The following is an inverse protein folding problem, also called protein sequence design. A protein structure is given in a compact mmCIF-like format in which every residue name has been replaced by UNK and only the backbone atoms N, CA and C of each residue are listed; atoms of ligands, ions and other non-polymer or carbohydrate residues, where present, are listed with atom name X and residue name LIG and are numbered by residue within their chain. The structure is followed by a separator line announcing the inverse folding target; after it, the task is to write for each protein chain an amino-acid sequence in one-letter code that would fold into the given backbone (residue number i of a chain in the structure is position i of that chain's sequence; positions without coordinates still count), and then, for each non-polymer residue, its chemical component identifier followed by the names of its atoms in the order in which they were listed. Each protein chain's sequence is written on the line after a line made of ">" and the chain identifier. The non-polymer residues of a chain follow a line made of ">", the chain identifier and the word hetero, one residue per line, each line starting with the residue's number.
data_IF_789117688131
#
_entry.id   IF_789117688131
#
_cell.length_a   1.000
_cell.length_b   1.000
_cell.length_c   1.000
_cell.angle_alpha   90.00
_cell.angle_beta   90.00
_cell.angle_gamma   90.00
#
_symmetry.space_group_name_H-M   'P 1'
#
loop_
_entity.id
_entity.type
_entity.pdbx_description
1 polymer ?
#
# COMPACT_ATOMS: atom_id res chain seq x y z
N UNK A 1 -15.52 0.14 18.91
CA UNK A 1 -15.24 -0.36 20.31
C UNK A 1 -14.58 -1.83 19.90
N UNK A 2 -13.63 -1.91 19.26
CA UNK A 2 -13.05 -3.23 19.36
C UNK A 2 -12.61 -4.27 20.73
N UNK A 3 -13.43 -5.31 21.17
CA UNK A 3 -12.97 -6.53 21.63
C UNK A 3 -11.95 -7.26 21.66
N UNK A 4 -10.94 -7.49 22.25
CA UNK A 4 -9.65 -8.36 22.63
C UNK A 4 -10.05 -9.65 22.24
N UNK A 5 -11.08 -9.88 21.27
CA UNK A 5 -11.24 -11.44 20.36
C UNK A 5 -11.82 -11.36 19.05
N UNK A 6 -11.42 -10.25 18.77
CA UNK A 6 -11.69 -9.93 17.42
C UNK A 6 -10.29 -10.12 16.26
N UNK A 7 -10.69 -11.11 15.74
CA UNK A 7 -9.38 -11.45 14.98
C UNK A 7 -9.24 -11.24 13.62
N UNK A 8 -10.47 -10.71 13.01
CA UNK A 8 -10.94 -10.19 11.51
C UNK A 8 -11.55 -8.93 11.22
N UNK A 9 -11.34 -7.47 10.55
CA UNK A 9 -12.26 -6.78 9.82
C UNK A 9 -12.78 -6.98 8.83
N UNK A 10 -13.80 -6.37 8.74
CA UNK A 10 -14.44 -6.54 7.03
C UNK A 10 -13.62 -5.37 6.19
N UNK A 11 -14.04 -5.53 5.19
CA UNK A 11 -12.43 -4.83 4.26
C UNK A 11 -13.07 -3.14 4.11
N UNK A 12 -14.82 -2.79 4.73
CA UNK A 12 -15.55 -1.77 4.59
C UNK A 12 -15.03 -0.94 5.86
N UNK A 13 -14.05 -1.69 6.88
CA UNK A 13 -13.78 -1.26 7.68
C UNK A 13 -12.45 -0.30 7.71
N UNK A 14 -11.55 -0.68 6.46
CA UNK A 14 -10.31 -1.02 6.18
C UNK A 14 -9.97 0.52 5.40
N UNK A 15 -9.50 1.76 5.83
CA UNK A 15 -9.06 2.73 5.18
C UNK A 15 -7.72 2.96 4.21
N UNK A 16 -6.87 1.93 4.52
CA UNK A 16 -5.49 1.39 3.63
C UNK A 16 -5.37 0.56 4.05
N UNK A 17 -4.77 -0.42 2.99
CA UNK A 17 -4.40 -1.45 2.76
C UNK A 17 -2.72 -1.24 2.14
N UNK A 18 -1.69 -1.66 2.96
CA UNK A 18 -0.83 -1.67 2.50
C UNK A 18 0.27 -3.08 2.26
N UNK A 19 0.65 -3.13 1.11
CA UNK A 19 1.12 -4.47 0.87
C UNK A 19 2.72 -4.64 0.33
N UNK A 20 3.55 -5.22 0.97
CA UNK A 20 5.23 -5.23 1.15
C UNK A 20 5.25 -6.44 0.06
N UNK A 21 5.80 -6.02 -1.28
CA UNK A 21 5.85 -7.57 -1.91
C UNK A 21 7.54 -7.75 -1.93
N UNK A 22 7.73 -9.02 -1.84
CA UNK A 22 9.43 -9.65 -1.48
C UNK A 22 9.60 -10.68 -2.76
N UNK A 23 10.34 -10.79 -3.35
CA UNK A 23 10.82 -11.13 -4.61
C UNK A 23 10.25 -12.37 -4.58
N UNK A 24 9.85 -13.33 -4.12
CA UNK A 24 9.15 -14.33 -3.70
C UNK A 24 7.79 -14.44 -4.02
N UNK A 25 7.23 -13.01 -4.24
CA UNK A 25 6.11 -13.09 -3.64
C UNK A 25 5.36 -11.88 -5.51
N UNK A 26 6.51 -11.82 -6.07
CA UNK A 26 6.52 -11.01 -7.38
C UNK A 26 5.59 -11.84 -8.35
N UNK A 27 5.91 -13.41 -8.18
CA UNK A 27 4.97 -14.26 -9.67
C UNK A 27 4.18 -14.49 -9.42
N UNK A 28 3.23 -14.30 -7.78
CA UNK A 28 1.54 -15.28 -8.05
C UNK A 28 0.61 -14.53 -7.57
N UNK A 29 0.52 -13.13 -7.20
CA UNK A 29 -0.69 -12.50 -7.06
C UNK A 29 -0.29 -10.85 -7.18
N UNK A 30 -0.02 -10.25 -8.03
CA UNK A 30 0.36 -8.71 -8.22
C UNK A 30 -0.94 -8.17 -8.93
N UNK A 31 -1.91 -9.07 -9.77
CA UNK A 31 -2.95 -8.54 -10.51
C UNK A 31 -4.20 -8.90 -9.65
N UNK A 32 -4.33 -9.74 -8.50
CA UNK A 32 -5.14 -10.10 -8.23
C UNK A 32 -5.94 -10.06 -6.99
N UNK A 33 -4.71 -9.42 -5.99
CA UNK A 33 -5.05 -8.58 -4.88
C UNK A 33 -5.25 -7.39 -5.15
N UNK A 34 -5.02 -6.56 -5.95
CA UNK A 34 -5.38 -4.83 -5.82
C UNK A 34 -6.67 -4.95 -6.11
N UNK A 35 -7.37 -5.96 -7.32
CA UNK A 35 -8.66 -6.15 -7.96
C UNK A 35 -9.66 -6.24 -6.71
N UNK A 36 -8.89 -7.47 -5.83
CA UNK A 36 -10.20 -7.73 -4.70
C UNK A 36 -10.36 -6.64 -3.53
N UNK A 37 -9.40 -5.87 -3.44
CA UNK A 37 -9.39 -4.60 -2.20
C UNK A 37 -10.04 -4.02 -2.53
N UNK A 38 -10.26 -3.28 -4.56
CA UNK A 38 -11.15 -1.92 -4.65
C UNK A 38 -12.48 -2.62 -4.99
N UNK A 39 -12.80 -3.85 -5.23
CA UNK A 39 -14.23 -4.28 -5.31
C UNK A 39 -14.82 -4.69 -4.09
N UNK A 40 -13.89 -4.84 -2.99
CA UNK A 40 -14.24 -4.92 -1.43
C UNK A 40 -14.17 -3.63 -0.75
N UNK A 41 -14.01 -2.50 -1.26
CA UNK A 41 -14.25 -0.93 -1.40
C UNK A 41 -13.32 -0.37 -0.29
N UNK A 42 -12.19 -1.18 -0.46
CA UNK A 42 -10.92 -0.64 0.31
C UNK A 42 -10.57 1.07 -0.50
N UNK A 43 -10.37 1.84 0.31
CA UNK A 43 -10.53 3.37 -0.42
C UNK A 43 -9.28 3.71 -1.14
N UNK A 44 -8.22 3.48 -0.37
CA UNK A 44 -6.48 3.75 -0.21
C UNK A 44 -5.58 2.33 -0.28
N UNK A 45 -4.86 2.10 -1.19
CA UNK A 45 -4.29 1.13 -1.50
C UNK A 45 -2.60 1.12 -1.67
N UNK A 46 -1.55 0.86 -0.71
CA UNK A 46 -0.04 1.02 -1.21
C UNK A 46 0.28 -0.18 -1.84
N UNK A 47 1.30 -0.04 -2.67
CA UNK A 47 2.44 -1.13 -2.85
C UNK A 47 3.86 -0.67 -2.65
N UNK A 48 4.41 -1.96 -2.01
CA UNK A 48 5.54 -1.59 -1.48
C UNK A 48 6.16 -2.45 -2.39
N UNK A 49 7.55 -2.25 -3.09
CA UNK A 49 8.19 -3.10 -3.69
C UNK A 49 9.85 -2.42 -3.86
N UNK A 50 10.85 -3.50 -3.29
CA UNK A 50 11.77 -3.09 -3.62
C UNK A 50 12.16 -2.75 -4.60
N UNK A 51 12.77 -1.75 -5.50
CA UNK A 51 13.53 -1.77 -7.13
C UNK A 51 14.88 -2.65 -7.13
N UNK A 52 14.98 -3.36 -8.14
CA UNK A 52 15.62 -4.51 -8.62
C UNK A 52 16.96 -4.06 -8.53
N UNK A 53 17.54 -3.35 -8.80
CA UNK A 53 18.82 -2.22 -9.59
C UNK A 53 19.57 -1.54 -8.62
N UNK A 54 19.27 -1.08 -6.93
CA UNK A 54 19.21 -0.69 -5.74
C UNK A 54 19.04 -0.93 -4.27
N UNK A 55 18.07 -2.02 -4.28
CA UNK A 55 17.09 -2.34 -3.57
C UNK A 55 16.74 -0.86 -2.62
N UNK A 56 16.39 0.19 -2.87
CA UNK A 56 15.31 1.13 -2.88
C UNK A 56 13.97 0.47 -2.82
N UNK A 57 13.31 0.83 -1.85
CA UNK A 57 12.05 0.98 -1.45
C UNK A 57 11.11 1.78 -2.39
N UNK A 58 10.37 1.59 -3.15
CA UNK A 58 9.41 2.72 -3.77
C UNK A 58 8.00 2.05 -3.41
N UNK A 59 7.56 3.29 -3.16
CA UNK A 59 5.96 3.38 -2.53
C UNK A 59 4.97 3.71 -3.72
N UNK A 60 3.97 2.95 -3.95
CA UNK A 60 3.07 3.36 -5.16
C UNK A 60 2.00 3.53 -4.64
N UNK A 61 1.16 4.70 -4.61
CA UNK A 61 -0.18 4.86 -3.92
C UNK A 61 -0.61 4.72 -5.03
N UNK A 62 -2.36 4.62 -4.62
CA UNK A 62 -3.07 4.18 -5.73
C UNK A 62 -4.75 4.59 -4.31
N UNK A 63 -5.76 5.15 -5.25
CA UNK A 63 -7.15 5.35 -4.81
C UNK A 63 -8.09 4.91 -5.90
N UNK A 64 -9.41 3.88 -5.25
CA UNK A 64 -10.27 3.58 -5.48
C UNK A 64 -10.91 4.30 -6.31
N UNK A 65 -11.37 4.08 -7.70
CA UNK A 65 -12.63 4.41 -8.47
C UNK A 65 -13.33 4.01 -8.25
N UNK A 66 -14.18 4.75 -7.62
CA UNK A 66 -15.67 4.22 -6.94
C UNK A 66 -16.19 4.02 -8.11
N UNK A 67 -16.51 4.13 -9.71
CA UNK A 67 -17.06 3.96 -10.66
C UNK A 67 -16.76 2.44 -10.94
N UNK A 68 -15.35 2.61 -11.28
CA UNK A 68 -14.90 1.80 -12.11
C UNK A 68 -14.75 0.62 -10.97
N UNK A 69 -14.18 0.47 -9.75
CA UNK A 69 -13.76 -0.06 -8.95
C UNK A 69 -12.77 -1.22 -9.26
N UNK A 70 -11.81 -0.11 -9.10
CA UNK A 70 -10.04 -0.38 -10.04
C UNK A 70 -9.60 0.42 -9.14
N UNK A 71 -7.96 0.67 -9.06
CA UNK A 71 -7.50 1.17 -8.37
C UNK A 71 -6.54 2.36 -9.49
N UNK A 72 -6.32 3.70 -9.30
CA UNK A 72 -5.88 4.83 -10.16
C UNK A 72 -4.34 5.27 -9.24
N UNK A 73 -3.35 5.15 -10.10
CA UNK A 73 -2.54 5.46 -9.46
C UNK A 73 -2.09 7.18 -8.89
N UNK A 74 -2.27 7.57 -7.78
CA UNK A 74 -2.04 8.71 -7.45
C UNK A 74 -0.55 9.38 -7.27
N UNK A 75 0.29 8.61 -6.78
CA UNK A 75 1.53 8.87 -6.21
C UNK A 75 2.76 7.75 -6.63
N UNK A 76 3.66 7.94 -7.07
CA UNK A 76 5.68 7.02 -7.08
C UNK A 76 6.26 7.41 -6.52
N UNK A 77 6.63 7.25 -5.07
CA UNK A 77 7.32 7.76 -3.40
C UNK A 77 8.81 7.18 -4.03
N UNK A 78 10.15 7.79 -3.95
CA UNK A 78 11.48 7.43 -3.80
C UNK A 78 11.79 8.30 -2.47
N UNK A 79 12.49 7.63 -2.18
CA UNK A 79 13.08 7.92 -0.79
C UNK A 79 12.38 9.07 0.25
N UNK A 80 11.51 9.85 0.16
CA UNK A 80 10.35 10.47 1.02
C UNK A 80 8.90 10.30 0.51
N UNK A 81 8.01 9.43 0.95
CA UNK A 81 6.79 9.27 1.11
C UNK A 81 6.11 10.25 1.86
N UNK A 82 5.24 11.69 1.15
CA UNK A 82 4.67 12.55 1.85
C UNK A 82 3.21 12.36 0.96
N UNK A 83 2.06 12.36 2.31
CA UNK A 83 0.98 11.88 1.32
C UNK A 83 -0.16 12.71 2.65
N UNK A 84 -1.31 13.00 2.22
CA UNK A 84 -2.32 13.58 2.70
C UNK A 84 -3.65 12.93 2.63
N UNK A 85 -3.63 11.80 2.37
CA UNK A 85 -4.99 10.86 2.34
C UNK A 85 -4.71 9.63 2.23
N UNK A 86 -5.06 8.80 3.13
CA UNK A 86 -6.11 8.76 3.64
C UNK A 86 -5.84 9.39 5.39
N UNK A 87 -4.45 9.62 5.80
CA UNK A 87 -3.90 10.37 6.69
C UNK A 87 -2.68 11.23 6.13
N UNK A 88 -1.82 12.25 7.00
CA UNK A 88 -0.72 13.09 6.84
C UNK A 88 0.04 11.95 7.13
N UNK A 89 1.17 11.65 6.48
CA UNK A 89 2.57 10.65 6.14
C UNK A 89 3.67 11.47 5.36
N UNK A 90 4.31 11.47 6.54
CA UNK A 90 5.84 12.37 5.90
C UNK A 90 6.91 11.74 6.35
N UNK A 91 7.42 10.62 5.75
CA UNK A 91 8.13 9.87 6.14
C UNK A 91 9.51 9.38 5.50
N UNK A 92 10.98 9.74 5.80
CA UNK A 92 12.27 9.04 4.87
C UNK A 92 12.06 7.79 4.61
N UNK A 93 12.20 7.52 3.24
CA UNK A 93 12.41 5.70 3.43
C UNK A 93 13.65 5.97 2.42
N UNK A 94 14.36 6.84 2.46
CA UNK A 94 15.89 6.28 1.93
C UNK A 94 16.34 5.33 2.63
N UNK A 95 17.10 4.29 1.49
CA UNK A 95 18.00 3.51 2.32
C UNK A 95 19.03 3.71 3.56
N UNK A 96 19.68 4.96 3.63
CA UNK A 96 19.94 5.84 4.47
C UNK A 96 19.51 5.96 5.76
N UNK A 97 18.12 6.07 5.73
CA UNK A 97 16.93 6.34 7.09
C UNK A 97 16.83 5.07 7.35
N UNK A 98 16.48 3.97 6.70
CA UNK A 98 16.30 2.50 6.88
C UNK A 98 17.10 1.81 7.77
N UNK A 99 18.57 1.78 7.38
CA UNK A 99 19.67 0.95 8.15
C UNK A 99 19.82 2.08 8.84
N UNK A 100 19.19 3.01 9.74
CA UNK A 100 19.92 3.47 11.38
C UNK A 100 18.45 3.36 12.30
N UNK A 101 17.49 2.46 12.16
CA UNK A 101 16.77 1.54 12.99
C UNK A 101 17.01 0.79 13.40
#
# INVERSE_FOLDING_TARGET
>A
MTGLDQSRFEAADVRLAVEVVSLESEARDHDTTPRKYAAAGIPHFWLVEMARDDAQPVVRVYEADPLSKTYALTGIHRDRLKVSSPYEIDIDISLSALKKL
#
